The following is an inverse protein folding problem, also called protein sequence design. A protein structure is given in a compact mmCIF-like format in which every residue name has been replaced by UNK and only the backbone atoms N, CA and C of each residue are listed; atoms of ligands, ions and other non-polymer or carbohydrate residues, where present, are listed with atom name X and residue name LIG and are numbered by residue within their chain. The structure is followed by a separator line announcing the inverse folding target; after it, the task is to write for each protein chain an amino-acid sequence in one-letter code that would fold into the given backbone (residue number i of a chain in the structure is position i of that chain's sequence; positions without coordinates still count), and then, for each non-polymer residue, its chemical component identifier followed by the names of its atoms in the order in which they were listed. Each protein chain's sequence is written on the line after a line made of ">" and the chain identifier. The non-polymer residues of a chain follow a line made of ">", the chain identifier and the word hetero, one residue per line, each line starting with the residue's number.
data_IF_866112767742
#
_entry.id   IF_866112767742
#
_cell.length_a   1.000
_cell.length_b   1.000
_cell.length_c   1.000
_cell.angle_alpha   90.00
_cell.angle_beta   90.00
_cell.angle_gamma   90.00
#
_symmetry.space_group_name_H-M   'P 1'
#
loop_
_entity.id
_entity.type
_entity.pdbx_description
1 polymer ?
#
# COMPACT_ATOMS: atom_id res chain seq x y z
N UNK A 1 10.52 12.58 7.28
CA UNK A 1 9.94 12.84 5.77
C UNK A 1 8.50 12.94 6.22
N UNK A 2 7.73 13.43 4.95
CA UNK A 2 6.26 13.70 5.27
C UNK A 2 5.55 12.33 5.84
N UNK A 3 5.89 11.03 5.15
CA UNK A 3 5.08 10.03 5.35
C UNK A 3 5.85 9.38 6.97
N UNK A 4 5.89 10.41 8.01
CA UNK A 4 6.40 9.77 8.98
C UNK A 4 7.07 8.15 9.00
N UNK A 5 7.45 7.52 8.26
CA UNK A 5 7.73 6.16 8.44
C UNK A 5 9.27 6.02 7.52
N UNK A 6 9.84 7.05 7.24
CA UNK A 6 11.10 6.97 6.09
C UNK A 6 11.76 7.96 7.21
N UNK A 7 13.30 7.88 7.32
CA UNK A 7 14.07 8.87 7.01
C UNK A 7 15.27 8.94 6.26
N UNK A 8 16.28 9.93 6.10
CA UNK A 8 17.04 9.93 5.62
C UNK A 8 18.43 9.92 6.30
N UNK A 9 19.32 9.25 6.30
CA UNK A 9 20.35 8.69 7.40
C UNK A 9 21.89 8.89 6.04
N UNK A 10 22.50 10.01 5.98
CA UNK A 10 23.85 9.85 5.45
C UNK A 10 23.60 9.83 3.57
N UNK A 11 22.24 9.84 3.78
CA UNK A 11 22.34 10.35 2.31
C UNK A 11 21.06 8.63 1.84
N UNK A 12 21.27 7.90 2.65
CA UNK A 12 20.14 6.80 2.45
C UNK A 12 19.14 6.56 2.95
N UNK A 13 17.39 6.53 2.05
CA UNK A 13 16.58 6.55 2.65
C UNK A 13 15.99 5.28 3.19
N UNK A 14 15.45 4.83 4.79
CA UNK A 14 15.63 4.11 5.61
C UNK A 14 14.10 4.22 5.66
N UNK A 15 13.36 2.94 5.85
CA UNK A 15 12.14 2.79 5.97
C UNK A 15 12.34 2.21 7.87
N UNK A 16 11.36 2.67 8.20
CA UNK A 16 10.60 2.26 9.83
C UNK A 16 10.15 1.06 9.98
N UNK A 17 9.55 0.73 9.09
CA UNK A 17 8.56 -0.15 8.88
C UNK A 17 8.21 -1.78 8.56
N UNK A 18 9.62 -1.97 7.76
CA UNK A 18 9.52 -3.44 6.95
C UNK A 18 9.35 -4.08 8.02
N UNK A 19 8.81 -5.28 7.53
CA UNK A 19 7.80 -6.21 8.11
C UNK A 19 7.24 -6.45 9.15
N UNK A 20 6.32 -4.59 9.40
CA UNK A 20 5.48 -4.48 10.22
C UNK A 20 4.25 -4.03 9.59
N UNK A 21 3.03 -4.82 9.58
CA UNK A 21 2.03 -4.81 9.20
C UNK A 21 1.15 -4.29 10.70
N UNK A 22 0.70 -3.37 10.57
CA UNK A 22 -0.83 -2.59 10.99
C UNK A 22 -2.36 -3.03 10.94
N UNK A 23 -2.63 -3.48 9.34
CA UNK A 23 -3.82 -3.94 9.35
C UNK A 23 -3.90 -4.79 8.67
N UNK A 24 -4.79 -5.92 8.93
CA UNK A 24 -5.06 -7.11 8.44
C UNK A 24 -6.04 -7.31 7.71
N UNK A 25 -7.11 -7.54 6.47
CA UNK A 25 -8.23 -8.21 6.61
C UNK A 25 -8.45 -9.32 5.49
N UNK A 26 -9.68 -10.00 5.33
CA UNK A 26 -9.95 -10.67 4.39
C UNK A 26 -11.26 -9.91 3.74
N UNK A 27 -11.17 -9.43 2.23
CA UNK A 27 -12.09 -8.50 2.09
C UNK A 27 -12.33 -9.10 0.59
N UNK A 28 -13.45 -9.15 -0.16
CA UNK A 28 -14.17 -9.67 -1.30
C UNK A 28 -13.49 -7.90 -1.94
N UNK A 29 -13.03 -8.90 -3.60
CA UNK A 29 -12.29 -8.08 -4.33
C UNK A 29 -12.60 -6.59 -4.47
N UNK A 30 -13.98 -6.64 -4.63
CA UNK A 30 -14.54 -5.37 -5.06
C UNK A 30 -15.13 -4.17 -3.59
N UNK A 31 -14.11 -4.60 -2.44
CA UNK A 31 -13.80 -3.50 -1.83
C UNK A 31 -12.37 -2.69 -1.91
N UNK A 32 -11.97 -2.96 -3.12
CA UNK A 32 -10.76 -2.94 -3.88
C UNK A 32 -11.06 -1.91 -5.24
N UNK A 33 -12.19 -1.55 -5.33
CA UNK A 33 -13.20 -1.13 -6.64
C UNK A 33 -12.35 -1.65 -7.79
N UNK A 34 -12.57 -2.94 -7.97
CA UNK A 34 -12.30 -3.92 -8.90
C UNK A 34 -13.18 -4.93 -9.50
N UNK A 35 -14.45 -4.44 -9.79
CA UNK A 35 -15.56 -5.24 -10.10
C UNK A 35 -15.48 -6.30 -10.96
N UNK A 36 -14.53 -5.68 -12.01
CA UNK A 36 -14.11 -6.67 -13.30
C UNK A 36 -13.38 -7.42 -12.72
N UNK A 37 -12.42 -8.23 -11.73
CA UNK A 37 -10.56 -8.64 -11.60
C UNK A 37 -11.28 -9.76 -10.54
N UNK A 38 -11.68 -11.02 -10.63
CA UNK A 38 -11.83 -11.81 -10.04
C UNK A 38 -13.12 -11.24 -9.13
N UNK A 39 -14.22 -11.56 -10.32
CA UNK A 39 -15.60 -11.05 -8.82
C UNK A 39 -15.82 -12.00 -8.14
N UNK A 40 -16.59 -11.85 -7.14
CA UNK A 40 -16.79 -13.03 -5.65
C UNK A 40 -15.58 -13.47 -5.21
N UNK A 41 -14.35 -13.28 -5.44
CA UNK A 41 -13.21 -13.36 -4.42
C UNK A 41 -12.69 -12.97 -3.70
N UNK A 42 -12.25 -13.57 -2.71
CA UNK A 42 -11.05 -12.59 -1.37
C UNK A 42 -9.92 -12.39 -1.58
N UNK A 43 -9.53 -11.06 -0.72
CA UNK A 43 -8.19 -10.93 -1.00
C UNK A 43 -7.81 -10.51 0.08
N UNK A 44 -6.46 -11.33 0.53
CA UNK A 44 -5.68 -10.69 1.93
C UNK A 44 -5.32 -9.36 1.49
N UNK A 45 -5.94 -8.37 2.53
CA UNK A 45 -5.09 -7.03 2.56
C UNK A 45 -4.60 -6.81 3.46
N UNK A 46 -3.42 -5.59 3.25
CA UNK A 46 -2.63 -5.38 4.53
C UNK A 46 -2.21 -4.33 4.25
N UNK A 47 -1.75 -3.27 5.08
CA UNK A 47 -1.86 -2.20 5.56
C UNK A 47 -0.22 -1.92 6.70
N UNK A 48 0.14 -1.15 6.19
CA UNK A 48 1.23 -0.33 7.65
C UNK A 48 0.60 0.98 7.94
N UNK A 49 2.15 1.51 8.34
CA UNK A 49 1.33 3.55 8.88
C UNK A 49 1.95 3.94 7.77
N UNK A 50 1.33 5.09 8.39
CA UNK A 50 2.72 6.01 7.33
C UNK A 50 1.32 6.31 5.42
N UNK A 51 2.02 7.74 5.12
CA UNK A 51 1.16 8.09 3.86
C UNK A 51 1.62 9.38 3.36
N UNK A 52 2.41 9.55 2.27
CA UNK A 52 3.10 10.66 1.49
C UNK A 52 1.95 11.79 1.28
N UNK A 53 0.93 11.81 1.47
CA UNK A 53 -0.08 12.40 1.52
C UNK A 53 -1.26 12.72 2.98
N UNK A 54 -1.92 14.23 3.40
CA UNK A 54 -2.14 14.52 4.70
C UNK A 54 -3.51 15.21 4.02
N UNK A 55 -4.68 14.10 3.45
CA UNK A 55 -5.77 14.19 3.16
C UNK A 55 -6.87 14.81 4.31
N UNK A 56 -7.07 15.95 4.42
CA UNK A 56 -8.45 16.29 5.46
C UNK A 56 -9.31 15.31 5.86
N UNK A 57 -9.92 14.90 4.83
CA UNK A 57 -10.99 13.68 4.69
C UNK A 57 -10.45 12.35 5.06
N UNK A 58 -9.27 12.20 5.18
CA UNK A 58 -8.61 10.58 5.46
C UNK A 58 -9.23 9.62 6.21
N UNK A 59 -9.90 8.32 5.53
CA UNK A 59 -11.18 7.43 6.93
C UNK A 59 -9.50 7.03 7.66
N UNK A 60 -8.71 6.60 7.23
CA UNK A 60 -7.83 5.64 7.82
C UNK A 60 -6.61 6.61 8.42
N UNK A 61 -6.70 7.92 9.12
CA UNK A 61 -5.91 9.12 9.45
C UNK A 61 -5.34 8.32 10.75
N UNK A 62 -5.49 7.34 11.27
CA UNK A 62 -5.15 6.93 13.06
C UNK A 62 -3.75 5.88 12.44
N UNK A 63 -3.92 4.95 10.77
CA UNK A 63 -2.77 4.75 10.85
C UNK A 63 -1.62 5.75 9.58
N UNK A 64 -2.77 5.84 8.59
CA UNK A 64 -2.02 6.90 7.75
C UNK A 64 -1.28 7.92 8.07
N UNK A 65 -1.23 8.62 9.56
CA UNK A 65 -1.15 9.73 10.21
C UNK A 65 -0.25 9.80 11.18
N UNK A 66 0.29 8.59 11.36
CA UNK A 66 0.86 7.64 12.69
C UNK A 66 2.30 7.90 12.32
N UNK A 67 3.13 7.98 13.50
CA UNK A 67 4.51 7.84 13.28
C UNK A 67 4.22 6.24 13.45
N UNK A 68 5.84 5.61 12.88
CA UNK A 68 6.10 4.28 12.92
C UNK A 68 6.46 4.29 14.55
N UNK A 69 7.16 5.28 15.53
CA UNK A 69 7.07 5.30 16.69
C UNK A 69 5.94 4.81 17.98
N UNK A 70 5.21 5.31 17.42
CA UNK A 70 3.95 6.01 17.63
C UNK A 70 3.12 4.72 17.63
N UNK A 71 2.85 4.16 16.68
CA UNK A 71 2.23 2.90 16.69
C UNK A 71 2.58 1.55 17.35
N UNK A 72 1.96 1.14 18.38
CA UNK A 72 1.71 -0.23 19.06
C UNK A 72 1.16 -1.50 18.59
N UNK A 73 0.10 -1.21 17.57
CA UNK A 73 -0.65 -2.39 16.85
C UNK A 73 -0.05 -3.54 16.25
N UNK A 74 1.90 -3.13 15.57
CA UNK A 74 1.91 -3.96 14.59
C UNK A 74 2.24 -5.00 14.48
N UNK A 75 2.05 -6.16 13.72
CA UNK A 75 2.45 -7.53 13.38
C UNK A 75 3.55 -7.96 13.10
N UNK A 76 4.17 -8.01 13.33
CA UNK A 76 5.77 -8.51 12.76
C UNK A 76 5.66 -10.06 11.60
N UNK A 77 5.71 -9.75 10.26
CA UNK A 77 5.42 -10.85 9.65
C UNK A 77 6.46 -10.73 8.35
N UNK A 78 7.24 -11.76 7.97
CA UNK A 78 8.27 -11.60 7.19
C UNK A 78 7.19 -12.21 5.55
N UNK A 79 7.86 -11.53 4.56
CA UNK A 79 6.98 -11.33 2.90
C UNK A 79 6.60 -13.39 2.89
N UNK A 80 7.52 -14.54 3.40
CA UNK A 80 7.49 -15.82 3.23
C UNK A 80 5.68 -16.54 3.90
N UNK A 81 5.91 -15.72 5.29
CA UNK A 81 4.99 -15.49 5.96
C UNK A 81 3.53 -15.30 6.14
N UNK A 82 3.80 -14.44 5.50
CA UNK A 82 2.37 -13.40 4.61
C UNK A 82 2.19 -14.09 3.39
N UNK A 83 2.81 -14.64 2.26
CA UNK A 83 2.89 -15.30 1.70
C UNK A 83 1.79 -16.73 1.56
N UNK A 84 2.68 -17.44 2.99
CA UNK A 84 2.17 -19.03 3.15
C UNK A 84 0.45 -18.67 3.85
N UNK A 85 0.61 -17.90 4.65
CA UNK A 85 -1.01 -17.12 5.53
C UNK A 85 -1.77 -16.81 4.40
N UNK A 86 -1.22 -16.22 3.17
CA UNK A 86 -2.41 -15.83 1.67
C UNK A 86 -2.65 -16.88 1.57
N UNK A 87 -1.95 -18.44 0.94
CA UNK A 87 -2.10 -19.70 0.42
C UNK A 87 -3.42 -20.17 1.22
N UNK A 88 -3.06 -20.29 2.61
CA UNK A 88 -4.15 -21.07 3.70
C UNK A 88 -5.42 -20.33 3.49
N UNK A 89 -6.06 -18.55 2.74
CA UNK A 89 -7.26 -18.56 3.13
C UNK A 89 -8.08 -19.35 1.90
N UNK A 90 -9.14 -20.15 2.17
CA UNK A 90 -9.96 -20.33 1.42
C UNK A 90 -10.41 -19.08 0.02
N UNK A 91 -10.73 -19.64 -0.98
CA UNK A 91 -10.79 -18.75 -1.99
C UNK A 91 -9.75 -17.32 -2.37
N UNK A 92 -9.13 -16.96 -1.46
CA UNK A 92 -8.16 -16.04 -1.78
C UNK A 92 -7.22 -15.99 -3.26
N UNK A 93 -7.28 -14.92 -3.88
CA UNK A 93 -6.74 -15.10 -5.07
C UNK A 93 -5.40 -14.10 -4.74
N UNK A 94 -4.72 -13.63 -3.67
CA UNK A 94 -3.92 -13.05 -2.85
C UNK A 94 -3.70 -12.21 -2.15
N UNK A 95 -2.90 -11.07 -2.23
CA UNK A 95 -2.48 -10.09 -1.19
C UNK A 95 -3.05 -8.90 -2.46
N UNK A 96 -3.78 -7.94 -1.17
CA UNK A 96 -3.73 -6.20 -2.04
C UNK A 96 -2.92 -5.52 -0.72
N UNK A 97 -2.35 -4.93 -1.09
CA UNK A 97 -1.54 -4.02 -0.28
C UNK A 97 -2.68 -2.27 -0.60
N UNK A 98 -2.79 -2.18 0.72
CA UNK A 98 -4.06 -1.50 0.64
C UNK A 98 -4.05 -0.31 2.20
N UNK A 99 -5.24 0.04 2.71
CA UNK A 99 -5.50 1.11 3.71
C UNK A 99 -4.81 2.74 3.88
N UNK A 100 -3.38 2.42 4.25
CA UNK A 100 -2.64 3.58 4.04
C UNK A 100 -1.77 3.96 2.42
N UNK A 101 -1.11 4.37 2.44
CA UNK A 101 -0.48 4.23 1.17
C UNK A 101 0.59 3.15 0.93
N UNK A 102 0.68 2.22 0.03
CA UNK A 102 1.40 1.16 -0.44
C UNK A 102 2.83 1.53 -0.27
N UNK A 103 3.00 2.65 -1.62
CA UNK A 103 4.53 3.05 -1.53
C UNK A 103 5.18 3.42 -0.94
N UNK A 104 4.38 3.73 0.63
CA UNK A 104 5.70 4.26 1.90
C UNK A 104 6.13 3.01 2.35
N UNK A 105 5.70 1.92 2.03
CA UNK A 105 6.49 0.20 2.81
C UNK A 105 6.70 -0.05 1.18
N UNK A 106 6.86 0.67 0.36
CA UNK A 106 7.73 0.03 -1.35
C UNK A 106 8.66 -1.25 -0.77
N UNK A 107 9.53 -1.30 0.01
CA UNK A 107 10.78 -2.84 0.40
C UNK A 107 10.40 -3.99 0.11
N UNK A 108 9.68 -3.96 1.54
CA UNK A 108 8.51 -5.07 1.57
C UNK A 108 7.41 -5.61 0.71
N UNK A 109 6.79 -4.26 -0.04
CA UNK A 109 5.94 -4.61 -0.83
C UNK A 109 6.57 -5.36 -2.10
N UNK A 110 7.66 -4.74 -2.26
CA UNK A 110 8.32 -5.28 -3.74
C UNK A 110 9.08 -6.96 -3.31
N UNK A 111 9.27 -6.37 -2.09
CA UNK A 111 9.89 -8.29 -1.70
C UNK A 111 8.25 -9.13 -1.72
N UNK A 112 7.25 -8.90 -1.17
CA UNK A 112 6.09 -9.89 -1.18
C UNK A 112 5.62 -9.83 -2.29
N UNK A 113 5.54 -9.08 -3.22
CA UNK A 113 4.96 -9.40 -4.18
C UNK A 113 5.97 -10.16 -5.43
N UNK A 114 6.78 -10.20 -5.33
CA UNK A 114 7.50 -11.20 -6.60
C UNK A 114 7.37 -12.45 -5.72
N UNK A 115 7.30 -12.76 -4.51
CA UNK A 115 7.20 -13.89 -3.91
C UNK A 115 5.79 -14.18 -4.26
N UNK A 116 4.46 -13.14 -4.44
CA UNK A 116 3.11 -13.79 -4.34
C UNK A 116 2.79 -14.26 -5.71
N UNK A 117 3.75 -13.60 -6.71
CA UNK A 117 3.76 -13.86 -8.10
C UNK A 117 4.49 -14.96 -8.51
N UNK A 118 5.46 -15.51 -8.01
CA UNK A 118 6.00 -16.56 -8.28
C UNK A 118 5.60 -17.87 -7.51
N UNK A 119 4.06 -17.57 -6.74
CA UNK A 119 3.12 -18.69 -6.21
C UNK A 119 2.03 -18.65 -6.85
N UNK A 120 2.09 -17.50 -8.10
CA UNK A 120 0.67 -17.53 -9.20
C UNK A 120 -0.79 -16.78 -8.88
N UNK A 121 -0.54 -16.39 -7.23
CA UNK A 121 -1.53 -15.52 -6.74
C UNK A 121 -1.40 -14.44 -7.06
N UNK A 122 -2.01 -13.35 -6.64
CA UNK A 122 -2.19 -11.84 -7.35
C UNK A 122 -1.98 -10.82 -6.50
N UNK A 123 -1.03 -9.87 -7.06
CA UNK A 123 -0.80 -8.33 -6.25
C UNK A 123 -2.08 -7.67 -6.82
N UNK A 124 -2.75 -6.99 -5.74
CA UNK A 124 -3.51 -5.45 -6.09
C UNK A 124 -3.06 -4.53 -4.99
N UNK A 125 -2.62 -3.55 -5.95
CA UNK A 125 -2.10 -2.22 -4.82
C UNK A 125 -3.40 -0.80 -5.51
N UNK A 126 -3.79 -0.30 -3.97
CA UNK A 126 -4.35 0.31 -3.99
C UNK A 126 -3.74 1.49 -3.41
N UNK A 127 -3.78 2.93 -4.19
CA UNK A 127 -2.47 3.70 -4.01
C UNK A 127 -3.51 5.19 -4.57
N UNK A 128 -2.76 5.95 -4.00
CA UNK A 128 -3.18 7.57 -3.99
C UNK A 128 -2.08 8.10 -5.72
N UNK A 129 -1.18 7.05 -5.91
CA UNK A 129 -0.63 6.86 -7.02
C UNK A 129 0.73 8.28 -7.22
N UNK A 130 0.88 8.80 -5.77
CA UNK A 130 1.87 10.02 -5.77
C UNK A 130 3.03 9.01 -5.48
N UNK A 131 3.79 8.66 -6.77
CA UNK A 131 4.80 7.75 -6.86
C UNK A 131 5.60 8.47 -7.98
N UNK A 132 7.30 8.19 -8.10
CA UNK A 132 8.29 8.36 -8.75
C UNK A 132 8.27 7.51 -9.70
N UNK A 133 8.70 7.65 -10.93
CA UNK A 133 8.56 6.58 -12.55
C UNK A 133 9.49 5.25 -11.86
N UNK A 134 10.97 5.73 -11.19
CA UNK A 134 11.51 4.49 -11.04
C UNK A 134 11.15 3.57 -10.60
N UNK A 135 10.56 3.99 -8.97
CA UNK A 135 10.38 2.42 -8.58
C UNK A 135 9.60 2.15 -8.61
N UNK A 136 7.84 2.78 -9.83
CA UNK A 136 6.91 2.09 -10.02
C UNK A 136 7.43 1.63 -11.36
N UNK A 137 8.19 1.65 -12.28
CA UNK A 137 8.72 0.80 -13.35
C UNK A 137 9.21 -0.58 -12.80
N UNK A 138 10.01 -0.37 -11.44
CA UNK A 138 10.35 -1.70 -10.98
C UNK A 138 9.76 -2.68 -10.50
N UNK A 139 8.43 -2.01 -9.87
CA UNK A 139 7.21 -3.01 -9.39
C UNK A 139 6.02 -3.50 -10.20
N UNK A 140 6.32 -2.88 -11.43
CA UNK A 140 5.05 -2.95 -12.16
C UNK A 140 5.07 -4.80 -12.96
N UNK A 141 6.06 -5.08 -13.32
CA UNK A 141 6.16 -6.53 -13.46
C UNK A 141 5.40 -7.38 -12.54
N UNK A 142 5.26 -6.87 -11.46
CA UNK A 142 5.01 -7.91 -10.33
C UNK A 142 3.23 -7.87 -10.18
N UNK A 143 2.41 -6.68 -10.31
CA UNK A 143 1.20 -6.74 -10.01
C UNK A 143 0.54 -6.67 -10.89
N UNK A 144 -1.01 -7.38 -10.49
CA UNK A 144 -1.43 -7.83 -11.49
C UNK A 144 -2.86 -6.82 -11.79
N UNK A 145 -3.40 -6.00 -10.86
CA UNK A 145 -4.33 -4.69 -10.78
C UNK A 145 -4.22 -3.66 -10.00
N UNK A 146 -4.40 -2.63 -10.16
CA UNK A 146 -4.40 -1.17 -9.70
C UNK A 146 -5.30 -0.56 -9.48
N UNK A 147 -6.10 0.05 -8.48
CA UNK A 147 -7.12 1.02 -8.05
C UNK A 147 -6.08 2.72 -7.73
N UNK A 148 -6.42 3.38 -8.72
CA UNK A 148 -5.66 5.01 -7.92
C UNK A 148 -6.67 5.72 -7.84
N UNK A 149 -6.44 6.27 -6.51
CA UNK A 149 -7.41 6.95 -5.84
C UNK A 149 -6.90 8.50 -6.35
N UNK A 150 -7.36 8.89 -7.42
CA UNK A 150 -7.66 10.36 -7.68
C UNK A 150 -8.51 11.02 -6.92
N UNK A 151 -7.67 12.06 -6.05
CA UNK A 151 -8.24 13.03 -5.18
C UNK A 151 -9.23 13.94 -5.84
N UNK A 152 -8.74 14.32 -6.87
CA UNK A 152 -9.34 15.46 -7.55
C UNK A 152 -8.56 16.00 -9.01
N UNK A 153 -9.25 17.09 -9.55
CA UNK A 153 -8.38 17.59 -10.79
C UNK A 153 -7.85 19.01 -10.67
N UNK A 154 -7.38 19.15 -9.85
CA UNK A 154 -7.11 20.63 -9.15
C UNK A 154 -6.01 21.04 -8.33
N UNK A 155 -4.78 21.36 -8.76
CA UNK A 155 -4.19 21.71 -8.00
C UNK A 155 -3.91 22.14 -6.73
N UNK A 156 -5.13 23.48 -6.91
CA UNK A 156 -5.50 24.21 -5.64
C UNK A 156 -6.31 22.83 -4.41
N UNK A 157 -7.20 21.71 -4.66
CA UNK A 157 -7.62 20.94 -3.73
C UNK A 157 -6.14 20.03 -3.35
N UNK A 158 -5.23 19.84 -4.46
CA UNK A 158 -4.60 18.77 -4.00
C UNK A 158 -3.70 19.45 -2.87
N UNK A 159 -3.18 20.62 -2.84
CA UNK A 159 -2.94 21.42 -1.85
C UNK A 159 -3.12 22.05 -0.85
N UNK A 160 -4.48 21.93 -0.79
CA UNK A 160 -4.87 22.87 0.40
C UNK A 160 -5.25 21.18 1.19
N UNK A 161 -5.95 20.12 0.42
CA UNK A 161 -6.86 19.06 0.82
C UNK A 161 -5.95 17.88 1.25
N UNK A 162 -4.67 17.52 0.69
CA UNK A 162 -3.71 16.81 0.35
C UNK A 162 -2.59 16.79 0.89
N UNK A 163 -1.91 18.11 0.75
CA UNK A 163 -0.58 18.99 1.20
C UNK A 163 0.34 18.41 0.11
N UNK A 164 -0.03 17.80 -0.85
CA UNK A 164 0.04 17.15 -2.07
C UNK A 164 0.33 18.02 -3.51
N UNK A 165 0.49 17.61 -4.68
CA UNK A 165 0.44 18.16 -5.97
C UNK A 165 0.00 17.19 -6.93
N UNK A 166 -0.79 17.75 -8.02
CA UNK A 166 -1.97 16.66 -8.64
C UNK A 166 -1.42 16.41 -9.69
N UNK A 167 0.08 16.87 -10.52
CA UNK A 167 1.10 16.80 -11.45
C UNK A 167 1.53 15.25 -11.41
N UNK A 168 2.20 15.04 -10.16
CA UNK A 168 2.70 14.26 -9.83
C UNK A 168 1.89 12.43 -10.06
N UNK A 169 0.58 12.54 -9.76
CA UNK A 169 -0.51 11.66 -9.65
C UNK A 169 -0.88 11.11 -11.45
N UNK A 170 -0.69 12.26 -12.19
CA UNK A 170 -1.34 12.25 -13.49
C UNK A 170 0.13 11.20 -14.69
#
# INVERSE_FOLDING_TARGET
>A
GNCKVRSNENGVLVTHVFNKVAAFGIDPIEKKPLYHFYPGKNILSIGEVGCNLHCSFCQNHRISQCLATEFYGFQEITSEKLVEKALQIPQNIGIAYTYNEPFTFYEFMFETSKQVHSKGLKNVVVSNGYINPEPLKKILPFIDAFNIDLKAFTEDFYRKQTKGKLVPVL
#
